data_IF_570850247548
#
_entry.id   IF_570850247548
#
_cell.length_a   1.000
_cell.length_b   1.000
_cell.length_c   1.000
_cell.angle_alpha   90.00
_cell.angle_beta   90.00
_cell.angle_gamma   90.00
#
_symmetry.space_group_name_H-M   'P 1'
#
loop_
_entity.id
_entity.type
_entity.pdbx_description
1 polymer ?
#
# COMPACT_ATOMS: atom_id res chain seq x y z
N UNK A 1 -18.21 -14.17 6.05
CA UNK A 1 -17.31 -12.82 5.81
C UNK A 1 -17.21 -11.75 4.28
N UNK A 2 -17.75 -10.74 4.39
CA UNK A 2 -17.15 -10.24 2.73
C UNK A 2 -16.17 -9.37 3.23
N UNK A 3 -14.95 -9.58 2.42
CA UNK A 3 -13.74 -8.84 2.54
C UNK A 3 -13.70 -7.50 1.31
N UNK A 4 -12.90 -6.80 1.76
CA UNK A 4 -12.38 -5.63 1.12
C UNK A 4 -11.18 -5.26 1.02
N UNK A 5 -10.23 -5.41 0.31
CA UNK A 5 -8.55 -5.36 0.33
C UNK A 5 -8.50 -4.53 -0.89
N UNK A 6 -7.48 -3.35 0.09
CA UNK A 6 -7.17 -2.49 -1.24
C UNK A 6 -5.60 -2.21 -0.72
N UNK A 7 -4.98 -2.08 -2.25
CA UNK A 7 -3.48 -1.49 -1.98
C UNK A 7 -3.81 0.10 -2.17
N UNK A 8 -2.64 0.35 -1.80
CA UNK A 8 -2.47 1.57 -1.24
C UNK A 8 -1.86 2.74 -3.06
N UNK A 9 -0.59 2.65 -3.17
CA UNK A 9 0.20 3.10 -4.22
C UNK A 9 -0.29 3.12 -5.17
N UNK A 10 -0.43 4.04 -6.42
CA UNK A 10 -0.88 4.14 -7.37
C UNK A 10 -2.79 3.67 -7.52
N UNK A 11 -3.20 2.90 -6.35
CA UNK A 11 -4.57 2.45 -6.21
C UNK A 11 -5.65 3.76 -5.78
N UNK A 12 -5.26 3.44 -4.38
CA UNK A 12 -5.87 4.50 -3.60
C UNK A 12 -5.56 6.29 -3.81
N UNK A 13 -4.31 5.44 -3.87
CA UNK A 13 -3.37 7.24 -3.78
C UNK A 13 -2.82 7.37 -5.45
N UNK A 14 -3.35 8.72 -5.60
CA UNK A 14 -2.77 8.63 -7.00
C UNK A 14 -1.23 9.48 -6.94
N UNK A 15 -0.23 8.34 -6.29
CA UNK A 15 1.46 8.60 -6.53
C UNK A 15 1.85 7.24 -5.68
N UNK A 16 2.67 7.42 -5.50
CA UNK A 16 4.03 6.38 -4.22
C UNK A 16 4.45 7.22 -3.39
N UNK A 17 4.08 6.57 -1.89
CA UNK A 17 3.94 6.85 -0.67
C UNK A 17 5.75 7.01 -0.21
N UNK A 18 6.18 6.13 -0.93
CA UNK A 18 7.89 5.99 -0.37
C UNK A 18 8.49 7.12 -1.12
N UNK A 19 8.23 6.99 -2.48
CA UNK A 19 8.91 8.82 -2.79
C UNK A 19 8.66 9.74 -2.50
N UNK A 20 7.48 10.10 -2.11
CA UNK A 20 6.81 11.12 -1.37
C UNK A 20 7.30 11.10 0.30
N UNK A 21 7.64 10.66 0.81
CA UNK A 21 8.35 10.25 2.27
C UNK A 21 9.98 10.70 1.42
N UNK A 22 10.18 10.13 0.99
CA UNK A 22 12.27 10.49 0.79
C UNK A 22 12.23 11.84 -0.05
N UNK A 23 10.92 11.98 -0.79
CA UNK A 23 11.46 13.72 -1.04
C UNK A 23 11.31 14.54 -0.09
N UNK A 24 10.57 14.54 0.95
CA UNK A 24 10.26 15.03 2.37
C UNK A 24 11.61 14.86 2.89
N UNK A 25 12.57 13.87 3.11
CA UNK A 25 13.20 13.98 3.84
C UNK A 25 14.72 14.43 3.10
N UNK A 26 14.47 14.39 1.73
CA UNK A 26 15.56 14.51 0.67
C UNK A 26 15.51 16.63 0.98
N UNK A 27 14.77 17.26 0.87
CA UNK A 27 14.24 18.57 1.59
C UNK A 27 15.00 19.11 3.00
N UNK A 28 15.22 17.99 3.59
CA UNK A 28 16.22 18.31 5.15
C UNK A 28 17.46 17.49 4.98
N UNK A 29 17.89 17.06 3.79
CA UNK A 29 18.91 16.28 3.67
C UNK A 29 19.31 15.13 4.66
N UNK A 30 18.38 13.90 4.99
CA UNK A 30 18.05 13.02 5.76
C UNK A 30 17.78 11.79 4.56
N UNK A 31 17.60 11.84 3.29
CA UNK A 31 17.49 10.79 2.95
C UNK A 31 18.30 10.97 1.17
N UNK A 32 18.47 10.22 0.14
CA UNK A 32 18.50 10.41 -1.62
C UNK A 32 17.21 9.85 -2.12
N UNK A 33 16.72 10.86 -2.48
CA UNK A 33 15.02 10.77 -3.41
C UNK A 33 15.24 9.85 -4.92
N UNK A 34 16.96 10.19 -5.39
CA UNK A 34 16.89 9.35 -6.54
C UNK A 34 17.30 8.46 -6.64
N UNK A 35 17.94 7.98 -5.23
CA UNK A 35 18.11 6.70 -5.16
C UNK A 35 16.89 6.11 -4.95
N UNK A 36 15.83 6.58 -4.37
CA UNK A 36 14.00 5.85 -4.06
C UNK A 36 13.30 5.77 -5.71
N UNK A 37 13.80 6.73 -6.41
CA UNK A 37 13.25 7.12 -7.96
C UNK A 37 14.06 5.64 -8.84
N UNK A 38 15.02 5.55 -8.31
CA UNK A 38 15.56 3.78 -9.10
C UNK A 38 14.86 3.06 -8.49
N UNK A 39 14.48 2.72 -7.32
CA UNK A 39 13.83 1.67 -6.82
C UNK A 39 12.99 1.73 -7.24
N UNK A 40 12.08 2.87 -7.56
CA UNK A 40 10.66 2.31 -8.06
C UNK A 40 10.58 1.88 -9.60
N UNK A 41 11.88 2.41 -10.41
CA UNK A 41 11.78 2.03 -11.79
C UNK A 41 12.07 0.49 -11.56
N UNK A 42 12.81 -0.17 -10.69
CA UNK A 42 13.02 -1.91 -10.56
C UNK A 42 11.86 -2.11 -10.33
N UNK A 43 10.39 -1.44 -8.80
CA UNK A 43 9.76 -2.17 -9.11
C UNK A 43 8.76 -2.12 -10.41
N UNK A 44 8.53 -1.15 -10.85
CA UNK A 44 7.71 -1.70 -12.09
C UNK A 44 8.20 -2.86 -13.04
N UNK A 45 9.71 -2.99 -13.07
CA UNK A 45 10.24 -3.86 -14.11
C UNK A 45 10.47 -5.22 -13.32
N UNK A 46 9.90 -5.27 -12.38
CA UNK A 46 9.65 -6.41 -11.61
C UNK A 46 11.27 -7.18 -11.01
N UNK A 47 12.38 -6.27 -11.33
CA UNK A 47 13.73 -6.59 -10.78
C UNK A 47 14.25 -6.01 -9.53
N UNK A 48 13.62 -5.45 -8.61
CA UNK A 48 13.77 -4.84 -7.23
C UNK A 48 14.31 -5.55 -6.47
N UNK A 49 15.36 -5.61 -5.82
CA UNK A 49 15.94 -6.24 -4.63
C UNK A 49 15.36 -5.92 -3.32
N UNK A 50 14.46 -6.01 -2.71
CA UNK A 50 13.38 -5.87 -2.04
C UNK A 50 14.19 -5.70 -0.53
N UNK A 51 15.23 -6.57 0.32
CA UNK A 51 15.46 -6.69 1.00
C UNK A 51 16.86 -4.74 0.76
N UNK A 52 17.42 -4.78 -0.13
CA UNK A 52 18.05 -3.49 -0.04
C UNK A 52 17.20 -2.32 -0.19
N UNK A 53 15.76 -2.70 -0.72
CA UNK A 53 14.84 -1.28 -0.97
C UNK A 53 14.53 -0.71 0.69
N UNK A 54 14.02 -2.09 1.51
CA UNK A 54 13.78 -1.63 2.82
C UNK A 54 14.93 -1.55 3.63
N UNK A 55 15.76 -2.27 3.70
CA UNK A 55 17.32 -1.03 4.29
C UNK A 55 17.05 0.38 4.06
N UNK A 56 17.27 0.75 2.77
CA UNK A 56 17.16 2.03 2.58
C UNK A 56 16.12 2.66 2.95
N UNK A 57 14.99 2.63 2.84
CA UNK A 57 14.02 3.09 3.31
C UNK A 57 13.61 3.24 4.71
N UNK A 58 14.33 2.05 5.27
CA UNK A 58 13.94 1.90 6.82
C UNK A 58 15.19 2.65 8.16
N UNK A 59 16.43 3.01 7.04
CA UNK A 59 17.01 3.87 7.59
C UNK A 59 17.25 5.02 8.59
N UNK A 60 16.59 5.86 7.84
CA UNK A 60 16.07 7.06 8.32
C UNK A 60 15.08 6.79 9.78
N UNK A 61 14.58 6.23 9.72
CA UNK A 61 13.51 5.32 10.84
C UNK A 61 14.55 5.27 12.50
N UNK A 62 15.66 4.34 11.87
CA UNK A 62 16.54 4.09 13.03
C UNK A 62 17.21 5.06 13.30
N UNK A 63 17.55 6.25 12.92
CA UNK A 63 19.29 7.25 12.66
C UNK A 63 18.39 8.24 13.29
N UNK A 64 17.48 8.86 12.79
CA UNK A 64 16.47 10.12 13.40
C UNK A 64 15.41 9.82 14.35
N UNK A 65 15.74 10.94 15.64
CA UNK A 65 14.87 10.97 16.99
C UNK A 65 12.94 10.76 16.00
N UNK A 66 12.60 9.94 17.14
CA UNK A 66 10.98 9.76 16.98
C UNK A 66 10.45 10.79 17.31
N UNK A 67 10.89 11.80 17.79
CA UNK A 67 10.18 13.27 17.48
C UNK A 67 9.15 13.91 16.74
N UNK A 68 10.91 13.71 16.06
CA UNK A 68 11.08 14.71 14.56
C UNK A 68 10.80 13.93 13.45
N UNK A 69 10.20 11.91 13.41
CA UNK A 69 9.96 11.19 12.63
C UNK A 69 8.29 11.49 12.55
N UNK A 70 8.11 11.36 14.19
CA UNK A 70 6.02 11.48 13.88
C UNK A 70 6.18 12.99 13.37
N UNK A 71 6.76 14.08 13.98
CA UNK A 71 6.39 15.63 13.05
C UNK A 71 6.74 15.93 11.14
N UNK A 72 7.70 15.07 10.72
CA UNK A 72 7.55 15.26 9.73
C UNK A 72 6.98 14.32 9.02
N UNK A 73 5.83 13.14 9.56
CA UNK A 73 5.07 12.14 9.21
C UNK A 73 3.80 13.37 9.05
N UNK A 74 3.61 13.93 10.30
CA UNK A 74 2.11 14.51 10.03
C UNK A 74 1.47 15.63 9.08
N UNK A 75 3.20 15.80 8.82
CA UNK A 75 3.72 17.55 7.54
C UNK A 75 3.69 16.04 6.04
N UNK A 76 3.79 15.12 6.27
CA UNK A 76 3.81 14.65 5.06
C UNK A 76 2.58 14.02 4.88
N UNK A 77 1.42 13.64 5.64
CA UNK A 77 0.45 13.12 5.44
C UNK A 77 -0.80 14.29 5.01
N UNK A 78 -0.61 16.05 5.91
CA UNK A 78 -1.06 16.98 5.56
C UNK A 78 -0.60 17.62 4.24
N UNK A 79 0.18 17.72 3.50
CA UNK A 79 0.52 17.99 2.58
C UNK A 79 1.22 17.66 0.91
N UNK A 80 1.14 16.35 1.35
CA UNK A 80 1.50 15.47 0.42
C UNK A 80 0.62 14.26 -0.41
N UNK A 81 0.00 13.91 1.17
CA UNK A 81 -0.65 12.51 1.11
C UNK A 81 -2.62 13.12 0.75
N UNK A 82 -3.10 13.49 1.65
CA UNK A 82 -3.88 14.04 1.95
C UNK A 82 -4.52 14.72 1.01
N UNK A 83 -4.25 15.97 0.63
CA UNK A 83 -4.93 16.86 -0.53
C UNK A 83 -4.85 15.54 -2.23
N UNK A 84 -4.32 14.66 -2.31
CA UNK A 84 -4.18 14.01 -3.30
C UNK A 84 -4.69 12.35 -3.25
N UNK A 85 -5.40 11.92 -2.13
CA UNK A 85 -6.27 10.98 -1.99
C UNK A 85 -7.60 11.72 -2.98
N UNK A 86 -8.05 10.95 -3.82
CA UNK A 86 -9.08 11.00 -4.87
C UNK A 86 -10.67 11.06 -4.37
N UNK A 87 -11.76 11.68 -4.78
CA UNK A 87 -12.58 11.46 -4.68
C UNK A 87 -13.44 9.95 -4.51
N UNK A 88 -12.45 9.72 -6.28
CA UNK A 88 -13.43 8.44 -6.24
C UNK A 88 -12.55 7.53 -5.54
N UNK A 89 -11.62 7.54 -4.74
CA UNK A 89 -10.91 6.36 -4.20
C UNK A 89 -11.81 6.27 -2.46
N UNK A 90 -11.79 7.63 -2.20
CA UNK A 90 -12.56 7.78 -0.81
C UNK A 90 -14.62 7.26 -0.89
N UNK A 91 -15.16 6.97 -2.06
CA UNK A 91 -16.21 6.89 -2.36
C UNK A 91 -16.13 5.49 -2.34
N UNK A 92 -15.09 4.39 -3.58
CA UNK A 92 -15.16 3.13 -3.55
C UNK A 92 -14.75 2.51 -1.91
N UNK A 93 -14.24 3.76 -0.51
CA UNK A 93 -14.07 2.83 0.41
C UNK A 93 -15.22 2.50 0.81
N UNK A 94 -16.03 3.91 1.37
CA UNK A 94 -17.13 4.26 1.71
C UNK A 94 -18.31 3.29 1.12
N UNK A 95 -18.40 2.81 -0.12
CA UNK A 95 -19.37 1.88 -0.97
C UNK A 95 -18.99 0.63 0.14
N UNK A 96 -18.26 0.03 0.09
CA UNK A 96 -17.77 -1.11 0.59
C UNK A 96 -17.94 -0.99 2.31
N UNK A 97 -17.44 -0.05 2.90
CA UNK A 97 -17.99 0.31 4.04
C UNK A 97 -19.37 0.30 4.64
N UNK A 98 -20.25 1.05 3.45
CA UNK A 98 -21.69 0.82 3.48
C UNK A 98 -22.65 -0.43 3.82
N UNK A 99 -21.65 -1.24 2.43
CA UNK A 99 -22.29 -2.22 2.56
C UNK A 99 -21.81 -3.84 3.71
N UNK A 100 -21.00 -2.93 4.65
CA UNK A 100 -20.74 -4.08 6.03
C UNK A 100 -19.69 -4.77 5.52
N UNK A 101 -18.87 -3.99 4.79
CA UNK A 101 -17.42 -5.26 4.39
C UNK A 101 -16.12 -4.62 5.49
N UNK A 102 -15.94 -6.46 5.51
CA UNK A 102 -14.57 -5.99 6.51
C UNK A 102 -13.72 -5.45 5.20
N UNK A 103 -12.83 -4.11 5.70
CA UNK A 103 -11.88 -3.32 4.80
C UNK A 103 -10.52 -3.40 5.16
N UNK A 104 -9.84 -3.62 4.57
CA UNK A 104 -8.42 -4.13 4.93
C UNK A 104 -7.52 -3.06 3.81
N UNK A 105 -6.53 -2.24 4.29
CA UNK A 105 -5.51 -1.88 3.57
C UNK A 105 -4.18 -2.64 3.35
N UNK A 106 -4.07 -3.16 2.41
CA UNK A 106 -2.61 -4.02 2.43
C UNK A 106 -1.82 -3.73 1.51
N UNK A 107 -0.63 -3.57 1.80
CA UNK A 107 0.34 -2.42 1.11
C UNK A 107 1.51 -2.77 1.08
N UNK A 108 2.44 -2.45 -0.05
CA UNK A 108 4.30 -3.00 0.52
C UNK A 108 4.70 -1.96 1.22
N UNK A 109 4.26 -0.74 1.13
CA UNK A 109 4.82 0.58 1.95
C UNK A 109 5.04 0.49 3.46
N UNK A 110 5.47 0.77 4.36
CA UNK A 110 5.88 0.47 5.89
C UNK A 110 4.90 1.08 6.46
N UNK A 111 4.08 0.61 7.87
CA UNK A 111 3.39 0.97 8.74
C UNK A 111 3.53 2.38 9.23
N UNK A 112 4.45 2.53 9.47
CA UNK A 112 4.50 3.65 9.85
C UNK A 112 4.29 4.91 8.96
N UNK A 113 4.40 4.75 7.98
CA UNK A 113 3.62 5.85 7.23
C UNK A 113 2.34 5.59 7.14
N UNK A 114 1.87 4.39 6.72
CA UNK A 114 0.77 3.97 6.23
C UNK A 114 -0.50 3.92 6.91
N UNK A 115 -0.23 3.80 8.63
CA UNK A 115 -1.21 4.04 9.57
C UNK A 115 -2.04 5.11 9.18
N UNK A 116 -1.32 6.37 9.05
CA UNK A 116 -2.15 7.22 9.18
C UNK A 116 -2.71 7.88 8.18
N UNK A 117 -2.76 7.25 7.24
CA UNK A 117 -3.39 7.13 5.93
C UNK A 117 -4.63 6.19 5.76
N UNK A 118 -4.12 5.02 6.57
CA UNK A 118 -5.45 4.25 6.30
C UNK A 118 -6.77 4.40 7.34
N UNK A 119 -5.74 5.19 8.41
CA UNK A 119 -6.78 5.80 9.48
C UNK A 119 -8.00 6.91 8.82
N UNK A 120 -6.91 7.57 8.00
CA UNK A 120 -7.66 9.08 6.95
C UNK A 120 -8.58 8.57 6.04
N UNK A 121 -8.89 7.36 5.55
CA UNK A 121 -9.65 6.53 4.28
C UNK A 121 -10.37 6.61 5.32
N UNK A 122 -10.94 5.70 6.33
CA UNK A 122 -11.46 5.24 7.56
C UNK A 122 -11.58 3.51 6.95
N UNK A 123 -10.57 3.31 6.75
CA UNK A 123 -9.91 1.43 6.67
C UNK A 123 -9.40 1.07 8.15
N UNK A 124 -10.40 0.40 8.61
CA UNK A 124 -9.66 -0.03 10.56
C UNK A 124 -8.69 -1.21 10.68
N UNK A 125 -8.42 -2.01 9.64
CA UNK A 125 -7.47 -3.07 8.98
C UNK A 125 -6.33 -2.40 8.25
N UNK A 126 -5.23 -2.71 8.84
CA UNK A 126 -3.99 -2.18 7.92
C UNK A 126 -2.92 -3.95 7.98
N UNK A 127 -2.05 -4.22 6.60
CA UNK A 127 -1.57 -5.25 6.68
C UNK A 127 -0.43 -4.44 5.67
N UNK A 128 0.62 -4.38 6.70
CA UNK A 128 2.10 -3.63 5.62
C UNK A 128 3.39 -4.14 5.87
N UNK A 129 4.52 -3.85 5.79
CA UNK A 129 5.86 -4.03 6.11
C UNK A 129 5.10 -3.26 7.31
N UNK A 130 6.35 -4.29 8.14
CA UNK A 130 6.23 -3.64 9.73
C UNK A 130 7.90 -3.22 10.04
N UNK A 131 8.00 -2.21 10.10
CA UNK A 131 9.53 -1.93 10.53
C UNK A 131 9.47 -2.79 12.47
N UNK A 132 10.65 -2.99 11.79
CA UNK A 132 11.10 -4.02 13.73
C UNK A 132 11.40 -2.49 14.19
N UNK A 133 11.29 -2.82 15.97
CA UNK A 133 11.32 -1.84 17.14
C UNK A 133 11.61 -2.61 18.14
N UNK A 134 12.68 -1.88 18.89
CA UNK A 134 13.29 -3.24 19.73
C UNK A 134 14.08 -1.67 20.93
N UNK A 135 13.03 -1.56 22.09
CA UNK A 135 13.55 -0.95 23.45
C UNK A 135 12.84 0.53 23.35
N UNK A 136 11.93 0.72 22.34
CA UNK A 136 11.20 1.75 21.84
C UNK A 136 12.00 2.55 20.68
N UNK A 137 12.67 2.09 20.08
CA UNK A 137 13.33 2.47 18.51
C UNK A 137 13.07 1.67 17.71
N UNK A 138 13.12 2.07 16.42
CA UNK A 138 13.50 1.68 15.19
C UNK A 138 14.53 0.96 14.71
N UNK A 139 15.20 -0.51 14.54
CA UNK A 139 16.51 -0.88 14.00
C UNK A 139 16.81 -0.20 12.59
N UNK A 140 16.24 0.04 11.85
CA UNK A 140 16.17 0.03 10.32
C UNK A 140 15.92 -1.20 9.28
N UNK A 141 15.18 -2.36 10.32
CA UNK A 141 14.81 -3.23 9.50
C UNK A 141 13.53 -4.03 9.38
N UNK A 142 12.83 -4.65 8.77
CA UNK A 142 11.51 -5.49 8.83
C UNK A 142 11.32 -6.06 10.11
N UNK A 143 10.27 -6.39 10.83
CA UNK A 143 9.81 -7.02 12.57
C UNK A 143 9.82 -8.50 11.40
N UNK A 144 9.86 -8.76 10.30
CA UNK A 144 9.34 -9.81 9.33
C UNK A 144 9.12 -10.28 7.75
N UNK A 145 8.91 -10.31 7.25
CA UNK A 145 8.90 -10.59 5.72
C UNK A 145 8.01 -9.79 5.24
N UNK A 146 8.81 -8.78 3.97
CA UNK A 146 8.12 -7.68 3.64
C UNK A 146 6.33 -8.36 3.26
N UNK A 147 5.61 -7.07 2.91
CA UNK A 147 3.97 -7.40 2.68
C UNK A 147 4.46 -7.04 1.18
N UNK A 148 4.86 -7.35 0.17
CA UNK A 148 5.02 -8.10 -0.98
C UNK A 148 4.97 -9.10 -1.43
N UNK A 149 4.00 -9.55 -3.35
CA UNK A 149 3.70 -10.16 -4.06
C UNK A 149 3.43 -11.11 -3.18
N UNK A 150 3.87 -12.69 -2.76
CA UNK A 150 3.67 -13.88 -2.27
C UNK A 150 3.51 -13.36 -0.36
N UNK A 151 4.36 -12.37 -0.01
CA UNK A 151 4.17 -11.98 0.92
C UNK A 151 2.97 -10.84 2.48
N UNK A 152 2.01 -10.59 0.60
CA UNK A 152 0.57 -10.42 0.86
C UNK A 152 -0.28 -11.24 1.13
N UNK A 153 -0.12 -12.10 0.47
CA UNK A 153 -0.99 -13.70 0.87
C UNK A 153 -0.71 -14.05 2.49
N UNK A 154 0.29 -14.17 2.56
CA UNK A 154 1.56 -15.03 3.78
C UNK A 154 0.82 -14.26 4.98
N UNK A 155 0.84 -12.80 4.85
CA UNK A 155 0.18 -11.82 5.90
C UNK A 155 -1.34 -11.55 6.25
N UNK A 156 -2.14 -11.64 5.03
CA UNK A 156 -3.21 -11.75 5.14
C UNK A 156 -3.77 -13.10 5.41
N UNK A 157 -3.36 -14.32 5.13
CA UNK A 157 -4.01 -15.33 5.74
C UNK A 157 -3.80 -15.53 7.46
N UNK A 158 -2.09 -15.25 7.55
CA UNK A 158 -2.27 -14.96 8.94
C UNK A 158 -3.22 -13.98 9.73
N UNK A 159 -3.68 -13.25 9.23
CA UNK A 159 -4.60 -12.03 9.60
C UNK A 159 -5.78 -12.94 10.11
N UNK A 160 -6.47 -13.23 8.66
CA UNK A 160 -7.36 -13.99 8.85
C UNK A 160 -7.52 -15.15 9.79
N UNK A 161 -6.18 -16.08 9.92
CA UNK A 161 -5.91 -17.39 10.58
C UNK A 161 -6.33 -16.67 12.09
N UNK A 162 -6.16 -15.82 13.04
CA UNK A 162 -5.96 -15.09 13.87
C UNK A 162 -7.72 -14.38 14.39
N UNK A 163 -8.26 -14.71 12.68
CA UNK A 163 -9.92 -14.71 13.68
C UNK A 163 -10.46 -15.62 13.44
N UNK A 164 -9.88 -16.93 13.10
CA UNK A 164 -10.65 -17.91 12.69
C UNK A 164 -11.02 -18.22 11.18
N UNK A 165 -10.63 -17.84 10.19
CA UNK A 165 -10.97 -17.51 8.68
C UNK A 165 -9.88 -17.98 8.07
N UNK A 166 -10.25 -18.29 7.20
CA UNK A 166 -9.48 -18.54 5.50
C UNK A 166 -10.14 -17.91 4.46
N UNK A 167 -9.15 -17.50 3.48
CA UNK A 167 -9.80 -16.64 2.09
C UNK A 167 -10.23 -17.61 1.02
N UNK A 168 -10.05 -18.86 1.21
CA UNK A 168 -10.76 -19.59 0.33
C UNK A 168 -12.63 -19.77 0.87
N UNK A 169 -12.46 -19.54 2.46
CA UNK A 169 -13.99 -20.22 2.97
C UNK A 169 -15.17 -18.98 3.22
N UNK A 170 -14.27 -17.38 2.80
CA UNK A 170 -15.26 -16.15 2.76
C UNK A 170 -16.51 -16.20 1.25
N UNK A 171 -17.40 -15.99 1.97
CA UNK A 171 -18.34 -15.70 1.21
C UNK A 171 -17.92 -14.65 -0.39
N UNK A 172 -17.47 -13.81 0.08
CA UNK A 172 -16.68 -12.80 -1.07
C UNK A 172 -15.17 -12.41 -0.67
N UNK A 173 -14.48 -12.06 -1.20
CA UNK A 173 -13.44 -11.40 -1.49
C UNK A 173 -12.98 -10.42 -2.44
N UNK A 174 -12.66 -9.01 -2.54
CA UNK A 174 -12.32 -7.78 -3.20
C UNK A 174 -10.74 -7.90 -3.26
N UNK A 175 -10.40 -7.25 -4.09
CA UNK A 175 -9.09 -6.81 -3.73
C UNK A 175 -8.75 -6.20 -5.23
N UNK A 176 -8.43 -4.12 -4.71
CA UNK A 176 -7.77 -3.73 -5.65
C UNK A 176 -6.76 -3.33 -5.90
N UNK A 177 -6.27 -3.06 -7.47
CA UNK A 177 -4.62 -3.04 -7.21
C UNK A 177 -4.35 -2.38 -8.58
N UNK A 178 -3.58 -1.39 -8.89
CA UNK A 178 -2.85 -1.32 -9.93
C UNK A 178 -1.39 -2.07 -10.91
N UNK A 179 -0.73 -3.05 -9.51
CA UNK A 179 0.41 -3.53 -10.26
C UNK A 179 0.56 -5.01 -10.35
N UNK A 180 0.95 -5.21 -11.58
CA UNK A 180 1.62 -7.42 -11.90
C UNK A 180 1.94 -7.85 -10.64
N UNK A 181 2.99 -6.72 -9.68
CA UNK A 181 3.54 -7.66 -8.42
C UNK A 181 2.36 -7.89 -7.37
N UNK A 182 0.84 -7.63 -7.56
CA UNK A 182 -0.23 -7.83 -7.06
C UNK A 182 -0.97 -9.34 -7.56
N UNK A 183 -0.22 -9.47 -8.88
CA UNK A 183 -0.96 -11.19 -9.20
C UNK A 183 -0.88 -12.19 -8.39
N UNK A 184 -0.24 -12.17 -7.78
CA UNK A 184 0.17 -13.64 -6.70
C UNK A 184 -1.65 -13.69 -5.75
N UNK A 185 -1.81 -12.49 -5.21
CA UNK A 185 -3.20 -12.31 -4.53
C UNK A 185 -4.52 -12.01 -5.17
N UNK A 186 -4.45 -11.04 -6.34
CA UNK A 186 -5.82 -10.60 -7.10
C UNK A 186 -5.83 -12.38 -7.30
N UNK A 187 -5.01 -12.84 -8.29
CA UNK A 187 -5.66 -14.67 -8.44
C UNK A 187 -6.24 -15.49 -7.59
N UNK A 188 -5.85 -15.28 -5.83
CA UNK A 188 -6.83 -16.21 -5.03
C UNK A 188 -8.35 -15.41 -4.28
N UNK A 189 -8.78 -14.33 -5.07
CA UNK A 189 -9.55 -13.17 -4.19
C UNK A 189 -10.91 -13.95 -5.43
N UNK A 190 -12.36 -13.97 -4.96
CA UNK A 190 -13.14 -13.93 -5.74
C UNK A 190 -13.75 -12.52 -6.75
N UNK A 191 -13.05 -11.76 -6.10
CA UNK A 191 -13.74 -10.27 -6.71
C UNK A 191 -12.04 -9.52 -7.38
N UNK A 192 -10.98 -10.20 -8.08
CA UNK A 192 -10.24 -9.15 -8.56
C UNK A 192 -10.48 -7.80 -9.62
N UNK A 193 -9.79 -6.80 -8.48
CA UNK A 193 -10.57 -5.86 -9.97
C UNK A 193 -8.84 -4.83 -10.00
N UNK A 194 -8.48 -4.56 -11.17
CA UNK A 194 -7.10 -3.71 -11.75
C UNK A 194 -7.52 -2.89 -11.66
N UNK A 195 -6.80 -1.81 -10.70
CA UNK A 195 -7.05 0.00 -11.09
C UNK A 195 -6.26 0.32 -11.58
N UNK A 196 -6.84 1.34 -12.64
CA UNK A 196 -5.53 2.23 -13.54
C UNK A 196 -4.38 1.48 -13.77
N UNK A 197 -4.64 0.06 -14.02
CA UNK A 197 -3.23 -0.74 -13.92
C UNK A 197 -2.03 -0.72 -14.66
N UNK A 198 -1.07 -1.07 -14.83
CA UNK A 198 0.19 -1.33 -15.40
C UNK A 198 -0.03 -2.32 -16.64
N UNK A 199 0.72 -2.00 -18.09
CA UNK A 199 0.51 -2.95 -18.86
C UNK A 199 0.50 -4.09 -18.66
N UNK A 200 1.45 -4.75 -17.61
CA UNK A 200 1.27 -6.22 -17.38
C UNK A 200 -0.02 -6.75 -17.29
N UNK A 201 -0.70 -5.94 -15.79
CA UNK A 201 -1.78 -6.12 -15.14
C UNK A 201 -3.10 -5.78 -16.08
N UNK A 202 -2.91 -4.93 -16.93
CA UNK A 202 -4.27 -4.58 -17.54
C UNK A 202 -3.97 -5.72 -18.70
N UNK A 203 -3.28 -6.20 -19.11
CA UNK A 203 -3.32 -7.29 -20.35
C UNK A 203 -3.58 -8.64 -19.44
N UNK A 204 -3.31 -8.91 -18.28
CA UNK A 204 -3.82 -10.30 -17.67
C UNK A 204 -4.73 -10.06 -17.36
N UNK A 205 -5.78 -9.14 -16.85
CA UNK A 205 -7.21 -8.38 -16.83
C UNK A 205 -7.61 -8.46 -17.91
N UNK A 206 -7.46 -8.36 -19.04
CA UNK A 206 -8.35 -8.16 -20.16
C UNK A 206 -8.54 -9.60 -20.32
N UNK A 207 -7.23 -10.68 -20.16
CA UNK A 207 -7.34 -12.28 -20.49
C UNK A 207 -8.21 -12.74 -19.62
N UNK A 208 -8.14 -12.79 -18.53
CA UNK A 208 -8.92 -13.59 -17.67
C UNK A 208 -10.26 -12.44 -17.24
N UNK A 209 -11.13 -11.82 -17.56
CA UNK A 209 -11.79 -11.19 -17.91
C UNK A 209 -12.48 -9.97 -16.33
N UNK A 210 -11.33 -9.86 -15.66
CA UNK A 210 -11.24 -8.78 -14.53
C UNK A 210 -11.91 -7.46 -15.13
N UNK A 211 -12.45 -6.95 -13.33
CA UNK A 211 -13.02 -5.32 -13.86
C UNK A 211 -12.04 -4.48 -14.31
N UNK A 212 -11.54 -3.76 -14.69
CA UNK A 212 -10.63 -2.34 -14.81
C UNK A 212 -11.62 -1.45 -14.42
N UNK A 213 -10.49 -0.64 -13.42
CA UNK A 213 -11.05 0.59 -13.35
C UNK A 213 -10.16 1.85 -13.29
N UNK A 214 -10.95 2.95 -13.93
CA UNK A 214 -9.98 4.45 -14.16
C UNK A 214 -10.43 4.71 -12.77
N UNK A 215 -9.71 5.32 -11.30
CA UNK A 215 -10.09 5.86 -10.55
C UNK A 215 -9.37 7.09 -10.46
N UNK A 216 -7.99 7.39 -10.78
CA UNK A 216 -7.44 8.88 -10.87
C UNK A 216 -8.04 9.63 -12.20
N UNK A 217 -8.22 9.07 -13.50
CA UNK A 217 -8.26 9.69 -14.67
C UNK A 217 -9.84 10.23 -14.42
N UNK A 218 -11.00 9.91 -13.98
CA UNK A 218 -12.06 10.17 -13.88
C UNK A 218 -11.71 11.97 -12.63
N UNK A 219 -11.04 11.99 -12.13
CA UNK A 219 -10.86 13.02 -11.27
C UNK A 219 -10.62 14.54 -11.87
N UNK A 220 -9.89 14.11 -13.15
CA UNK A 220 -9.41 15.41 -14.12
C UNK A 220 -10.12 15.70 -14.90
N UNK A 221 -11.78 14.95 -15.38
CA UNK A 221 -12.58 15.52 -15.97
C UNK A 221 -14.16 15.92 -15.32
N UNK A 222 -13.81 16.33 -14.06
CA UNK A 222 -14.54 17.05 -13.42
C UNK A 222 -14.04 18.34 -12.34
N UNK A 223 -12.96 19.03 -13.24
CA UNK A 223 -12.06 20.34 -13.09
C UNK A 223 -12.75 21.56 -14.04
#
# INVERSE_FOLDING_TARGET
MLLALFDLDETLFDGDTDIEWSELLAEHGAQDAQRTREFHVQYHAGTLDIDEFFRFQLEPLARLPLPLLLEWRERFLRERILPRLSRSARTLVREHQAFGHELVLITATNSFLTRPIADALGIPHLIASEPEVLHGRFTGRLAGPPCYREGKITKLEGWLAARGQRLAELEASFFYSDSHNDLPLLSRVTHPIAVDPDPQLREHARRHGWLVLDLHRASLAAG
#
